data_IF_434977294866
#
_entry.id   IF_434977294866
#
_cell.length_a   1.000
_cell.length_b   1.000
_cell.length_c   1.000
_cell.angle_alpha   90.00
_cell.angle_beta   90.00
_cell.angle_gamma   90.00
#
_symmetry.space_group_name_H-M   'P 1'
#
loop_
_entity.id
_entity.type
_entity.pdbx_description
1 polymer ?
#
# COMPACT_ATOMS: atom_id res chain seq x y z
N UNK A 1 10.51 -12.30 -7.47
CA UNK A 1 10.67 -11.82 -6.03
C UNK A 1 12.13 -11.44 -6.19
N UNK A 2 12.10 -9.65 -5.59
CA UNK A 2 13.09 -9.29 -5.31
C UNK A 2 13.88 -9.00 -4.13
N UNK A 3 15.22 -9.52 -3.67
CA UNK A 3 15.62 -9.04 -2.55
C UNK A 3 15.48 -7.71 -1.96
N UNK A 4 15.37 -7.59 -0.65
CA UNK A 4 15.09 -6.41 -0.14
C UNK A 4 16.22 -4.97 -0.55
N UNK A 5 17.73 -5.73 -0.51
CA UNK A 5 18.61 -4.57 -1.24
C UNK A 5 18.76 -4.29 -2.98
N UNK A 6 17.64 -4.96 -3.33
CA UNK A 6 17.50 -5.15 -5.05
C UNK A 6 16.29 -3.91 -5.24
N UNK A 7 15.62 -3.59 -3.69
CA UNK A 7 14.56 -2.49 -4.74
C UNK A 7 15.26 -1.45 -4.02
N UNK A 8 14.80 0.32 -4.58
CA UNK A 8 14.33 1.33 -3.60
C UNK A 8 12.97 1.49 -3.46
N UNK A 9 12.95 1.91 -2.17
CA UNK A 9 11.61 1.93 -0.91
C UNK A 9 11.24 3.07 -1.45
N UNK A 10 9.73 3.55 -1.53
CA UNK A 10 9.27 4.75 -1.61
C UNK A 10 9.22 5.53 0.07
N UNK A 11 10.00 6.64 -0.04
CA UNK A 11 9.99 7.77 1.64
C UNK A 11 8.70 8.67 1.47
N UNK A 12 7.65 8.15 2.42
CA UNK A 12 7.14 9.21 2.57
C UNK A 12 7.29 10.50 3.60
N UNK A 13 6.80 11.99 3.54
CA UNK A 13 7.29 12.44 4.05
C UNK A 13 5.98 13.44 4.74
N UNK A 14 6.16 14.12 5.47
CA UNK A 14 5.03 14.68 6.17
C UNK A 14 4.78 13.92 7.70
N UNK A 15 3.23 14.22 8.20
CA UNK A 15 2.61 13.40 9.59
C UNK A 15 2.28 12.41 9.25
N UNK A 16 2.74 10.93 9.51
CA UNK A 16 2.15 9.60 9.00
C UNK A 16 0.52 9.99 9.38
N UNK A 17 0.01 8.79 8.93
CA UNK A 17 -1.63 8.57 9.23
C UNK A 17 -1.59 7.55 10.60
N UNK A 18 -2.73 8.07 11.61
CA UNK A 18 -2.51 6.82 12.65
C UNK A 18 -3.03 5.73 12.40
N UNK A 19 -2.57 4.37 12.97
CA UNK A 19 -3.22 3.56 13.13
C UNK A 19 -4.63 3.27 13.26
N UNK A 20 -5.30 2.47 11.97
CA UNK A 20 -7.00 2.01 11.81
C UNK A 20 -7.27 1.04 11.90
N UNK A 21 -8.00 0.75 13.22
CA UNK A 21 -8.88 -0.46 13.52
C UNK A 21 -10.33 -0.75 12.69
N UNK A 22 -10.81 -0.89 12.76
CA UNK A 22 -12.29 -0.93 11.68
C UNK A 22 -12.85 -2.13 11.91
N UNK A 23 -14.32 -2.69 11.93
CA UNK A 23 -14.87 -3.55 12.16
C UNK A 23 -15.68 -3.36 11.07
N UNK A 24 -15.91 -4.06 10.28
CA UNK A 24 -17.09 -4.23 8.62
C UNK A 24 -17.37 -5.65 8.63
N UNK A 25 -18.64 -5.23 7.78
CA UNK A 25 -18.85 -6.66 7.40
C UNK A 25 -18.83 -7.12 6.28
N UNK A 26 -18.43 -8.63 6.58
CA UNK A 26 -17.84 -9.34 5.30
C UNK A 26 -18.14 -9.86 4.31
N UNK A 27 -19.57 -9.45 4.26
CA UNK A 27 -20.58 -9.46 3.26
C UNK A 27 -20.98 -8.51 2.35
N UNK A 28 -20.58 -7.14 3.12
CA UNK A 28 -20.79 -6.33 2.46
C UNK A 28 -19.28 -5.26 2.01
N UNK A 29 -18.81 -4.94 0.63
CA UNK A 29 -17.33 -4.64 0.06
C UNK A 29 -17.60 -3.07 1.14
N UNK A 30 -16.44 -2.59 1.10
CA UNK A 30 -16.09 -1.32 1.82
C UNK A 30 -14.62 -1.13 0.98
N UNK A 31 -14.69 0.59 1.66
CA UNK A 31 -13.30 0.88 0.63
C UNK A 31 -12.81 1.63 2.50
N UNK A 32 -12.04 1.76 2.99
CA UNK A 32 -11.12 2.61 4.31
C UNK A 32 -10.31 3.20 3.72
N UNK A 33 -10.30 4.86 3.87
CA UNK A 33 -9.39 5.50 3.14
C UNK A 33 -9.06 6.18 4.69
N UNK A 34 -7.18 5.95 4.61
CA UNK A 34 -6.21 6.69 5.24
C UNK A 34 -5.83 8.18 5.15
N UNK A 35 -5.68 9.09 5.79
CA UNK A 35 -5.53 10.29 5.26
C UNK A 35 -3.83 10.77 6.26
N UNK A 36 -3.00 11.25 5.57
CA UNK A 36 -2.17 12.41 6.53
C UNK A 36 -2.71 12.64 7.57
N UNK A 37 -1.67 13.03 8.67
CA UNK A 37 -2.12 13.60 9.93
C UNK A 37 -2.61 15.65 9.42
N UNK A 38 -2.88 15.94 10.41
CA UNK A 38 -2.72 17.79 10.34
C UNK A 38 -1.59 18.07 10.11
N UNK A 39 -1.61 19.06 9.35
CA UNK A 39 -2.18 19.73 8.32
C UNK A 39 -2.61 19.38 7.06
N UNK A 40 -2.26 18.45 6.69
CA UNK A 40 -2.46 18.37 5.27
C UNK A 40 -3.76 17.48 4.67
N UNK A 41 -3.76 16.34 6.04
CA UNK A 41 -5.26 15.95 5.28
C UNK A 41 -5.33 15.37 4.29
N UNK A 42 -4.43 14.77 3.61
CA UNK A 42 -4.27 14.36 2.10
C UNK A 42 -4.65 12.88 2.17
N UNK A 43 -4.86 12.35 1.21
CA UNK A 43 -4.89 10.36 0.84
C UNK A 43 -3.88 10.10 1.04
N UNK A 44 -3.48 9.17 1.82
CA UNK A 44 -2.17 8.72 2.09
C UNK A 44 -2.89 7.28 1.10
N UNK A 45 -3.72 6.12 1.75
CA UNK A 45 -3.55 5.29 0.67
C UNK A 45 -5.45 4.90 1.33
N UNK A 46 -5.97 3.60 -0.06
CA UNK A 46 -7.24 3.83 0.51
C UNK A 46 -7.46 1.89 -0.06
N UNK A 47 -8.04 1.03 0.97
CA UNK A 47 -8.15 -0.30 0.71
C UNK A 47 -9.42 -0.62 0.34
N UNK A 48 -9.66 -0.85 -0.59
CA UNK A 48 -11.04 -1.63 -1.39
C UNK A 48 -11.13 -3.29 -1.10
N UNK A 49 -11.96 -3.37 0.08
CA UNK A 49 -12.40 -4.75 0.54
C UNK A 49 -13.68 -5.41 -0.45
N UNK A 50 -13.21 -6.52 -1.00
CA UNK A 50 -14.55 -6.84 -2.08
C UNK A 50 -15.93 -7.75 -1.11
N UNK A 51 -17.16 -7.25 -1.10
CA UNK A 51 -18.04 -8.95 -0.55
C UNK A 51 -17.77 -9.71 -0.49
N UNK A 52 -17.77 -10.58 0.18
CA UNK A 52 -17.68 -11.96 0.68
C UNK A 52 -16.49 -12.33 0.72
N UNK A 53 -15.30 -11.49 1.58
CA UNK A 53 -14.36 -11.52 2.12
C UNK A 53 -14.50 -12.71 3.69
N UNK A 54 -15.67 -13.77 3.24
CA UNK A 54 -15.66 -14.32 4.91
C UNK A 54 -15.57 -15.80 4.28
N UNK A 55 -14.17 -16.47 5.01
CA UNK A 55 -13.63 -17.47 4.88
C UNK A 55 -13.91 -17.92 6.46
N UNK A 56 -15.38 -18.96 6.60
CA UNK A 56 -15.80 -19.26 7.69
C UNK A 56 -16.55 -18.68 8.63
N UNK A 57 -17.92 -18.47 8.50
CA UNK A 57 -18.64 -18.37 8.96
C UNK A 57 -18.83 -17.28 10.12
N UNK A 58 -18.35 -16.19 9.50
CA UNK A 58 -18.13 -14.36 10.71
C UNK A 58 -19.17 -13.39 9.61
N UNK A 59 -19.92 -12.83 10.02
CA UNK A 59 -20.46 -11.84 9.30
C UNK A 59 -19.41 -10.50 9.59
N UNK A 60 -18.56 -10.69 10.29
CA UNK A 60 -17.61 -9.53 10.07
C UNK A 60 -15.94 -9.46 10.48
N UNK A 61 -15.72 -8.71 9.86
CA UNK A 61 -14.06 -8.89 9.80
C UNK A 61 -13.42 -7.50 10.11
N UNK A 62 -12.55 -8.07 11.35
CA UNK A 62 -11.74 -6.76 11.77
C UNK A 62 -10.63 -6.53 10.94
N UNK A 63 -10.39 -5.20 10.54
CA UNK A 63 -9.01 -4.63 9.94
C UNK A 63 -8.24 -3.80 10.77
N UNK A 64 -7.35 -4.21 10.92
CA UNK A 64 -6.43 -3.36 11.53
C UNK A 64 -5.32 -2.99 10.34
N UNK A 65 -5.04 -1.74 10.11
CA UNK A 65 -3.88 -0.95 8.92
C UNK A 65 -3.58 -0.31 9.39
N UNK A 66 -1.85 -0.39 9.78
CA UNK A 66 -0.64 0.18 10.35
C UNK A 66 -0.10 0.94 9.58
N UNK A 67 -0.19 1.94 9.36
CA UNK A 67 1.25 3.01 7.88
C UNK A 67 2.49 2.64 8.66
N UNK A 68 3.30 2.59 7.74
CA UNK A 68 5.11 2.76 7.93
C UNK A 68 5.40 4.21 8.06
N UNK A 69 5.97 4.82 9.28
CA UNK A 69 6.41 5.63 9.49
C UNK A 69 7.22 6.11 8.42
N UNK A 70 7.55 6.90 7.84
CA UNK A 70 8.68 7.58 6.94
C UNK A 70 8.70 6.78 5.39
N UNK A 71 7.82 6.14 5.01
CA UNK A 71 7.44 5.17 4.03
C UNK A 71 5.94 5.03 3.41
N UNK A 72 5.65 5.26 1.86
CA UNK A 72 4.57 4.58 1.70
C UNK A 72 4.65 2.94 1.76
N UNK A 73 4.52 2.89 3.06
CA UNK A 73 3.46 1.25 3.31
C UNK A 73 2.69 1.24 4.45
N UNK A 74 2.13 0.36 4.01
CA UNK A 74 1.16 -0.31 4.85
C UNK A 74 1.46 -1.47 5.69
N UNK A 75 1.09 -1.91 7.25
CA UNK A 75 1.21 -3.54 7.46
C UNK A 75 -0.75 -3.37 7.93
N UNK A 76 -1.33 -4.48 6.69
CA UNK A 76 -2.64 -5.05 7.16
C UNK A 76 -2.66 -6.26 8.04
N UNK A 77 -3.48 -6.08 9.00
CA UNK A 77 -3.75 -7.14 9.71
C UNK A 77 -5.43 -7.61 9.22
N UNK A 78 -5.90 -8.56 9.08
CA UNK A 78 -7.42 -8.97 9.60
C UNK A 78 -7.63 -10.26 9.97
N UNK A 79 -8.93 -10.46 10.69
CA UNK A 79 -9.32 -11.14 11.49
C UNK A 79 -9.82 -12.68 10.62
N UNK A 80 -10.16 -12.39 9.19
CA UNK A 80 -10.34 -13.66 8.35
C UNK A 80 -9.57 -13.17 6.57
N UNK A 81 -9.65 -14.01 6.00
CA UNK A 81 -9.31 -13.53 4.14
C UNK A 81 -9.75 -12.41 3.81
N UNK A 82 -8.73 -11.39 2.73
CA UNK A 82 -9.55 -10.87 2.00
C UNK A 82 -9.93 -11.42 0.88
N UNK A 83 -11.49 -11.01 0.46
CA UNK A 83 -12.14 -11.43 -0.22
C UNK A 83 -10.78 -10.98 -2.22
N UNK A 84 -10.82 -11.89 -3.11
CA UNK A 84 -10.30 -12.05 -4.67
C UNK A 84 -11.21 -10.27 -4.95
N UNK A 85 -10.06 -9.73 -5.75
CA UNK A 85 -10.52 -8.17 -6.20
C UNK A 85 -10.25 -7.29 -4.81
N UNK A 86 -9.93 -7.63 -3.63
CA UNK A 86 -9.58 -6.56 -2.60
C UNK A 86 -8.35 -5.74 -3.27
N UNK A 87 -8.30 -4.08 -3.43
CA UNK A 87 -7.25 -3.50 -4.07
C UNK A 87 -6.68 -2.42 -2.96
N UNK A 88 -5.49 -2.36 -3.05
CA UNK A 88 -4.82 -1.52 -2.31
C UNK A 88 -4.05 0.07 -3.28
N UNK A 89 -4.60 0.94 -3.19
CA UNK A 89 -4.15 1.97 -3.68
C UNK A 89 -3.12 2.94 -2.92
N UNK A 90 -1.78 2.92 -3.16
CA UNK A 90 -1.43 5.02 -2.88
C UNK A 90 -1.18 6.19 -3.10
N UNK A 91 -1.79 6.44 -2.79
CA UNK A 91 -1.56 8.25 -3.45
C UNK A 91 -0.53 8.86 -3.09
N UNK A 92 0.47 9.37 -4.08
CA UNK A 92 1.66 10.12 -3.41
C UNK A 92 2.12 10.97 -3.99
N UNK A 93 1.32 11.94 -4.54
CA UNK A 93 1.41 13.74 -5.22
C UNK A 93 2.45 13.97 -4.62
N UNK A 94 2.44 14.52 -3.34
CA UNK A 94 2.68 15.26 -2.25
C UNK A 94 3.77 15.25 -1.61
N UNK A 95 3.67 13.85 -1.11
CA UNK A 95 5.09 13.64 -0.20
C UNK A 95 5.65 12.66 -0.63
N UNK A 96 5.69 12.41 -1.87
CA UNK A 96 7.02 11.79 -2.41
C UNK A 96 8.13 12.37 -2.10
N UNK A 97 9.13 11.32 -2.29
CA UNK A 97 10.91 12.16 -2.45
C UNK A 97 11.32 10.80 -2.89
N UNK A 98 12.24 10.66 -4.29
CA UNK A 98 12.94 9.91 -5.08
C UNK A 98 14.46 9.06 -4.07
N UNK A 99 14.68 8.23 -3.20
CA UNK A 99 15.76 7.91 -2.73
C UNK A 99 17.27 8.70 -3.64
N UNK A 100 17.89 9.03 -2.86
CA UNK A 100 19.67 9.47 -3.47
C UNK A 100 19.69 8.78 -4.48
N UNK A 101 20.38 7.24 -4.37
CA UNK A 101 20.67 6.68 -5.29
C UNK A 101 19.32 6.02 -6.10
N UNK A 102 18.28 6.49 -6.58
CA UNK A 102 17.52 6.30 -7.46
C UNK A 102 17.66 7.31 -8.42
N UNK A 103 18.29 8.82 -7.46
CA UNK A 103 17.93 9.88 -8.99
C UNK A 103 19.67 9.56 -9.56
N UNK A 104 20.33 8.78 -8.98
CA UNK A 104 21.63 8.20 -10.15
C UNK A 104 21.49 7.47 -10.95
N UNK A 105 20.31 6.25 -10.53
CA UNK A 105 20.10 5.06 -11.69
C UNK A 105 19.29 5.68 -12.17
N UNK A 106 17.87 6.57 -12.03
CA UNK A 106 16.81 6.82 -12.98
C UNK A 106 17.35 8.09 -13.60
N UNK A 107 16.86 8.40 -15.18
CA UNK A 107 17.05 9.06 -15.80
C UNK A 107 16.20 10.70 -15.54
N UNK A 108 15.24 10.65 -14.71
CA UNK A 108 14.55 11.63 -14.32
C UNK A 108 13.69 11.32 -13.31
N UNK A 109 13.31 11.77 -12.06
CA UNK A 109 11.79 12.17 -11.42
C UNK A 109 11.04 11.17 -11.83
N UNK A 110 10.35 11.71 -13.38
CA UNK A 110 9.02 10.65 -13.93
C UNK A 110 10.05 9.37 -14.73
N UNK A 111 11.13 9.18 -14.96
CA UNK A 111 11.77 7.78 -15.09
C UNK A 111 11.36 6.85 -13.71
N UNK A 112 11.88 7.05 -12.39
CA UNK A 112 11.80 6.74 -11.37
C UNK A 112 10.20 6.39 -10.67
N UNK A 113 9.22 7.32 -11.16
CA UNK A 113 8.13 7.59 -11.16
C UNK A 113 6.95 6.11 -11.69
N UNK A 114 7.44 6.17 -13.54
CA UNK A 114 6.73 5.21 -14.11
C UNK A 114 7.72 3.42 -13.37
N UNK A 115 8.56 3.46 -12.64
CA UNK A 115 9.10 2.42 -12.46
C UNK A 115 8.36 1.83 -10.71
N UNK A 116 7.76 2.55 -10.12
CA UNK A 116 7.13 2.62 -9.41
C UNK A 116 6.08 0.92 -9.33
N UNK A 117 6.13 0.28 -8.36
CA UNK A 117 5.22 -0.86 -8.15
C UNK A 117 4.62 -0.96 -6.63
N UNK A 118 3.36 -1.24 -6.31
CA UNK A 118 3.10 -2.17 -5.28
C UNK A 118 3.81 -3.41 -4.68
N UNK A 119 4.69 -3.46 -3.95
CA UNK A 119 5.28 -4.59 -3.33
C UNK A 119 4.92 -5.19 -2.32
N UNK A 120 4.58 -6.46 -2.52
CA UNK A 120 4.40 -7.00 -0.66
C UNK A 120 5.68 -7.48 -0.46
N UNK A 121 5.99 -7.71 1.26
CA UNK A 121 7.38 -7.88 1.55
C UNK A 121 7.00 -9.35 1.89
N UNK A 122 7.48 -10.41 1.85
CA UNK A 122 7.38 -12.08 1.99
C UNK A 122 8.21 -12.29 3.91
N UNK A 123 7.50 -12.98 4.32
CA UNK A 123 8.11 -13.54 5.59
C UNK A 123 9.76 -13.43 5.36
N UNK A 124 10.59 -13.75 4.73
CA UNK A 124 12.05 -13.72 4.69
C UNK A 124 12.07 -12.48 4.03
N UNK A 125 11.40 -11.34 3.74
CA UNK A 125 12.14 -10.12 3.98
C UNK A 125 11.96 -9.56 2.33
N UNK A 126 11.85 -10.33 1.67
CA UNK A 126 11.83 -10.44 0.10
C UNK A 126 10.56 -9.62 -0.42
N UNK A 127 10.69 -9.20 -1.75
CA UNK A 127 9.87 -7.80 -2.15
C UNK A 127 9.53 -8.54 -3.41
N UNK A 128 8.24 -8.95 -3.45
CA UNK A 128 7.29 -9.15 -4.24
C UNK A 128 6.45 -8.30 -5.27
N UNK A 129 6.77 -7.30 -5.99
CA UNK A 129 6.27 -6.44 -7.09
C UNK A 129 5.06 -7.17 -7.53
N UNK A 130 3.93 -6.46 -7.16
CA UNK A 130 2.38 -7.07 -7.46
C UNK A 130 2.41 -6.17 -8.86
N UNK A 131 1.25 -7.00 -10.30
CA UNK A 131 0.86 -6.40 -11.19
C UNK A 131 0.01 -4.82 -10.96
N UNK A 132 1.04 -3.86 -10.72
CA UNK A 132 0.24 -2.38 -10.23
C UNK A 132 -0.31 -1.78 -12.01
N UNK A 133 -1.26 -0.44 -11.56
CA UNK A 133 -1.63 -0.10 -12.39
C UNK A 133 -1.68 1.44 -12.10
N UNK A 134 -1.39 2.41 -12.74
CA UNK A 134 -1.37 3.66 -12.25
C UNK A 134 -2.86 4.51 -12.88
N UNK A 135 -4.08 4.64 -12.09
CA UNK A 135 -5.29 4.76 -12.38
C UNK A 135 -5.66 6.17 -12.43
N UNK A 136 -4.67 7.21 -11.94
CA UNK A 136 -4.56 8.64 -11.64
C UNK A 136 -2.75 9.11 -11.77
N UNK A 137 -2.41 10.03 -12.32
CA UNK A 137 -0.85 10.53 -12.08
C UNK A 137 -0.11 10.09 -10.91
N UNK A 138 -0.61 9.95 -9.67
CA UNK A 138 -0.38 10.05 -8.21
C UNK A 138 -1.21 8.74 -7.39
N UNK A 139 -1.74 7.47 -8.17
CA UNK A 139 -2.13 7.30 -7.73
C UNK A 139 -1.52 5.78 -7.83
N UNK A 140 -1.39 4.94 -7.46
CA UNK A 140 -0.44 3.64 -7.98
C UNK A 140 -1.78 2.48 -7.12
N UNK A 141 -2.39 1.40 -8.18
CA UNK A 141 -3.17 0.57 -7.32
C UNK A 141 -2.77 -0.91 -7.69
N UNK A 142 -3.03 -2.26 -6.79
CA UNK A 142 -2.77 -3.15 -7.26
C UNK A 142 -3.47 -4.08 -6.13
N UNK A 143 -4.35 -5.38 -6.66
CA UNK A 143 -4.78 -6.11 -6.21
C UNK A 143 -4.14 -6.90 -5.11
N UNK A 144 -4.29 -7.07 -3.89
CA UNK A 144 -3.57 -7.77 -2.82
C UNK A 144 -4.21 -9.06 -3.10
N UNK A 145 -3.31 -10.31 -2.39
CA UNK A 145 -3.66 -11.50 -2.08
C UNK A 145 -4.20 -11.70 -1.05
N UNK A 146 -4.39 -10.82 0.30
CA UNK A 146 -4.71 -10.73 1.59
C UNK A 146 -4.04 -9.97 2.35
N UNK A 147 -4.10 -10.55 3.70
CA UNK A 147 -3.08 -9.62 5.05
C UNK A 147 -1.61 -9.67 4.47
N UNK A 148 -0.97 -8.38 5.42
CA UNK A 148 0.35 -8.37 4.95
C UNK A 148 1.19 -7.24 4.78
N UNK A 149 2.23 -7.34 4.08
CA UNK A 149 3.39 -5.61 4.53
C UNK A 149 3.01 -5.44 3.03
N UNK A 150 2.98 -4.18 2.76
CA UNK A 150 2.50 -3.70 1.51
C UNK A 150 3.18 -2.32 1.30
N UNK A 151 4.45 -1.98 0.80
CA UNK A 151 5.29 -1.07 -0.10
C UNK A 151 5.24 -0.44 -0.98
N UNK A 152 5.25 1.08 -1.43
CA UNK A 152 5.44 1.50 -3.13
C UNK A 152 6.94 1.49 -2.97
N UNK A 153 7.65 0.19 -4.44
CA UNK A 153 9.53 0.41 -4.45
C UNK A 153 9.14 0.38 -6.13
N UNK A 154 10.44 0.64 -6.12
CA UNK A 154 11.10 0.24 -7.86
C UNK A 154 12.26 -0.22 -7.74
N UNK A 155 12.55 -1.29 -8.78
CA UNK A 155 13.92 -2.02 -9.21
C UNK A 155 14.76 -1.13 -9.32
N UNK A 156 16.11 -1.44 -8.68
CA UNK A 156 17.28 -0.84 -8.41
C UNK A 156 17.79 -0.86 -9.96
#
# INVERSE_FOLDING_TARGET
>A
MLPRDSVFVLEAWGASPNDTVVTVSAQAGRVVILRHGPPDNTVFAQLAVTPDSSAGARDSLNLTIRPRPGLYGVDIESTGPLGAGTTLTFKYPVHFSPPLAARNRYSSRAAFERALGIGRVSGDGRIVLLPSTQPASDNLEAEIPGPGRYLVAAPR
#
